data_IF_278277101660
#
_entry.id   IF_278277101660
#
_cell.length_a   1.000
_cell.length_b   1.000
_cell.length_c   1.000
_cell.angle_alpha   90.00
_cell.angle_beta   90.00
_cell.angle_gamma   90.00
#
_symmetry.space_group_name_H-M   'P 1'
#
loop_
_entity.id
_entity.type
_entity.pdbx_description
1 polymer ?
2 polymer ?
3 water ?
#
# COMPACT_ATOMS: atom_id res chain seq x y z
N UNK A 5 -2.96 17.54 -12.08
CA UNK A 5 -2.37 16.80 -10.93
C UNK A 5 -2.47 15.29 -11.14
N UNK A 6 -1.71 14.79 -12.11
CA UNK A 6 -1.68 13.37 -12.43
C UNK A 6 -0.29 12.99 -12.91
N UNK A 7 0.14 11.77 -12.60
CA UNK A 7 1.47 11.30 -12.99
C UNK A 7 1.48 10.66 -14.38
N UNK A 8 2.42 11.09 -15.21
CA UNK A 8 2.54 10.55 -16.57
C UNK A 8 3.42 9.30 -16.56
N UNK A 9 3.12 8.37 -17.45
CA UNK A 9 3.89 7.13 -17.55
C UNK A 9 5.38 7.41 -17.71
N UNK A 10 5.70 8.52 -18.37
CA UNK A 10 7.08 8.90 -18.59
C UNK A 10 7.76 9.12 -17.24
N UNK A 11 7.09 9.85 -16.36
CA UNK A 11 7.61 10.14 -15.04
C UNK A 11 7.75 8.86 -14.22
N UNK A 12 6.85 7.90 -14.46
CA UNK A 12 6.89 6.63 -13.75
C UNK A 12 8.09 5.80 -14.18
N UNK A 13 8.38 5.81 -15.48
CA UNK A 13 9.51 5.05 -16.02
C UNK A 13 10.83 5.59 -15.46
N UNK A 14 10.88 6.89 -15.23
CA UNK A 14 12.07 7.52 -14.69
C UNK A 14 12.28 7.06 -13.25
N UNK A 15 11.18 6.97 -12.50
CA UNK A 15 11.25 6.56 -11.10
C UNK A 15 11.77 5.13 -10.93
N UNK A 16 11.45 4.25 -11.87
CA UNK A 16 11.91 2.86 -11.77
C UNK A 16 13.12 2.57 -12.66
N UNK A 17 13.86 3.62 -13.00
CA UNK A 17 15.04 3.46 -13.85
C UNK A 17 16.00 2.37 -13.39
N UNK A 18 16.16 2.23 -12.08
CA UNK A 18 17.08 1.22 -11.54
C UNK A 18 16.44 -0.14 -11.29
N UNK A 19 15.16 -0.28 -11.64
CA UNK A 19 14.45 -1.54 -11.43
C UNK A 19 14.84 -2.64 -12.42
N UNK A 20 14.72 -3.88 -11.98
CA UNK A 20 15.07 -5.03 -12.82
C UNK A 20 13.98 -5.38 -13.84
N UNK A 21 12.73 -5.09 -13.48
CA UNK A 21 11.58 -5.37 -14.35
C UNK A 21 10.80 -4.07 -14.41
N UNK A 22 11.24 -3.17 -15.29
CA UNK A 22 10.64 -1.85 -15.41
C UNK A 22 9.24 -1.79 -16.05
N UNK A 23 9.10 -2.27 -17.28
CA UNK A 23 7.79 -2.23 -17.92
C UNK A 23 6.70 -2.88 -17.05
N UNK A 24 7.03 -4.01 -16.43
CA UNK A 24 6.07 -4.72 -15.58
C UNK A 24 5.67 -3.91 -14.36
N UNK A 25 6.64 -3.26 -13.74
CA UNK A 25 6.37 -2.44 -12.56
C UNK A 25 5.53 -1.24 -12.96
N UNK A 26 5.89 -0.59 -14.06
CA UNK A 26 5.12 0.56 -14.52
C UNK A 26 3.69 0.14 -14.86
N UNK A 27 3.56 -0.97 -15.58
CA UNK A 27 2.25 -1.47 -15.99
C UNK A 27 1.31 -1.64 -14.81
N UNK A 28 1.78 -2.31 -13.76
CA UNK A 28 0.94 -2.53 -12.60
C UNK A 28 0.68 -1.24 -11.82
N UNK A 29 1.69 -0.38 -11.72
CA UNK A 29 1.51 0.88 -11.01
C UNK A 29 0.40 1.68 -11.68
N UNK A 30 0.42 1.74 -13.01
CA UNK A 30 -0.62 2.47 -13.73
C UNK A 30 -1.99 1.89 -13.38
N UNK A 31 -2.09 0.57 -13.38
CA UNK A 31 -3.35 -0.10 -13.06
C UNK A 31 -3.84 0.28 -11.67
N UNK A 32 -2.93 0.26 -10.71
CA UNK A 32 -3.28 0.57 -9.33
C UNK A 32 -3.75 2.00 -9.13
N UNK A 33 -2.97 2.97 -9.61
CA UNK A 33 -3.34 4.37 -9.43
C UNK A 33 -4.55 4.79 -10.26
N UNK A 34 -4.87 4.02 -11.29
CA UNK A 34 -6.03 4.31 -12.11
C UNK A 34 -7.29 3.89 -11.34
N UNK A 35 -7.23 2.71 -10.73
CA UNK A 35 -8.36 2.18 -9.97
C UNK A 35 -8.47 2.80 -8.59
N UNK A 36 -7.33 3.03 -7.95
CA UNK A 36 -7.29 3.63 -6.62
C UNK A 36 -6.72 5.05 -6.72
N UNK A 37 -7.62 5.99 -6.99
CA UNK A 37 -7.29 7.40 -7.16
C UNK A 37 -6.53 8.06 -6.01
N UNK A 38 -6.61 7.49 -4.82
CA UNK A 38 -5.93 8.09 -3.67
C UNK A 38 -4.54 7.56 -3.37
N UNK A 39 -4.02 6.70 -4.25
CA UNK A 39 -2.67 6.18 -4.09
C UNK A 39 -1.79 6.91 -5.09
N UNK A 40 -0.65 7.41 -4.61
CA UNK A 40 0.26 8.16 -5.46
C UNK A 40 1.67 7.59 -5.45
N UNK A 41 2.28 7.48 -6.64
CA UNK A 41 3.65 6.96 -6.73
C UNK A 41 4.66 8.02 -6.32
N UNK A 42 5.57 7.66 -5.43
CA UNK A 42 6.60 8.58 -4.98
C UNK A 42 7.94 7.88 -4.86
N UNK A 43 8.99 8.55 -5.31
CA UNK A 43 10.33 8.00 -5.23
C UNK A 43 10.90 8.57 -3.94
N UNK A 44 11.20 7.70 -2.98
CA UNK A 44 11.72 8.15 -1.70
C UNK A 44 12.77 7.18 -1.15
N UNK A 45 13.55 7.64 -0.18
CA UNK A 45 14.58 6.81 0.43
C UNK A 45 13.95 5.82 1.40
N UNK A 46 14.14 4.53 1.14
CA UNK A 46 13.58 3.49 1.99
C UNK A 46 14.43 3.33 3.24
N UNK A 47 13.88 3.75 4.38
CA UNK A 47 14.60 3.65 5.63
C UNK A 47 15.88 4.47 5.62
N UNK A 48 15.95 5.43 4.71
CA UNK A 48 17.13 6.27 4.60
C UNK A 48 18.33 5.49 4.12
N UNK A 49 18.07 4.35 3.48
CA UNK A 49 19.14 3.48 2.98
C UNK A 49 19.35 3.57 1.47
N UNK A 50 18.26 3.54 0.71
CA UNK A 50 18.35 3.61 -0.75
C UNK A 50 16.99 3.96 -1.35
N UNK A 51 17.01 4.60 -2.52
CA UNK A 51 15.77 5.01 -3.19
C UNK A 51 14.99 3.90 -3.86
N UNK A 52 13.68 3.94 -3.65
CA UNK A 52 12.75 2.98 -4.24
C UNK A 52 11.45 3.74 -4.46
N UNK A 53 10.61 3.23 -5.34
CA UNK A 53 9.33 3.87 -5.58
C UNK A 53 8.29 3.17 -4.72
N UNK A 54 7.35 3.94 -4.18
CA UNK A 54 6.30 3.36 -3.38
C UNK A 54 4.99 4.01 -3.74
N UNK A 55 3.89 3.33 -3.42
CA UNK A 55 2.56 3.87 -3.67
C UNK A 55 2.07 4.33 -2.31
N UNK A 56 1.85 5.64 -2.19
CA UNK A 56 1.42 6.25 -0.94
C UNK A 56 0.04 6.88 -1.01
N UNK A 57 -0.72 6.75 0.07
CA UNK A 57 -2.05 7.32 0.11
C UNK A 57 -2.99 6.49 0.94
N UNK A 58 -4.25 6.44 0.52
CA UNK A 58 -5.26 5.68 1.25
C UNK A 58 -6.06 4.79 0.32
N UNK A 59 -6.64 3.74 0.90
CA UNK A 59 -7.51 2.83 0.17
C UNK A 59 -8.80 2.81 0.97
N UNK A 60 -9.95 2.77 0.28
CA UNK A 60 -11.26 2.75 0.94
C UNK A 60 -11.60 1.40 1.57
N UNK A 61 -11.76 1.39 2.88
CA UNK A 61 -12.07 0.16 3.61
C UNK A 61 -13.38 0.29 4.40
N UNK A 62 -14.40 -0.49 4.02
CA UNK A 62 -15.69 -0.47 4.71
C UNK A 62 -15.59 -1.23 6.02
N UNK A 63 -16.04 -0.60 7.09
CA UNK A 63 -16.00 -1.21 8.41
C UNK A 63 -17.23 -0.77 9.21
N UNK A 64 -18.05 -1.75 9.59
CA UNK A 64 -19.26 -1.51 10.37
C UNK A 64 -20.19 -0.44 9.81
N UNK A 65 -20.46 -0.51 8.51
CA UNK A 65 -21.36 0.44 7.88
C UNK A 65 -20.77 1.74 7.39
N UNK A 66 -19.49 1.95 7.62
CA UNK A 66 -18.84 3.18 7.18
C UNK A 66 -17.57 2.86 6.41
N UNK A 67 -17.17 3.78 5.53
CA UNK A 67 -15.96 3.57 4.74
C UNK A 67 -14.85 4.47 5.25
N UNK A 68 -13.69 3.88 5.50
CA UNK A 68 -12.56 4.64 5.99
C UNK A 68 -11.42 4.66 4.98
N UNK A 69 -10.67 5.75 4.98
CA UNK A 69 -9.54 5.87 4.07
C UNK A 69 -8.29 5.55 4.87
N UNK A 70 -7.96 4.26 4.90
CA UNK A 70 -6.80 3.77 5.63
C UNK A 70 -5.50 4.18 4.94
N UNK A 71 -4.63 4.92 5.65
CA UNK A 71 -3.35 5.37 5.11
C UNK A 71 -2.36 4.22 4.99
N UNK A 72 -1.84 4.01 3.79
CA UNK A 72 -0.88 2.93 3.55
C UNK A 72 0.29 3.35 2.67
N UNK A 73 1.35 2.55 2.71
CA UNK A 73 2.52 2.79 1.88
C UNK A 73 2.97 1.43 1.37
N UNK A 74 3.01 1.29 0.05
CA UNK A 74 3.41 0.04 -0.58
C UNK A 74 4.76 0.22 -1.27
N UNK A 75 5.82 -0.32 -0.66
CA UNK A 75 7.14 -0.21 -1.24
C UNK A 75 7.36 -1.26 -2.31
N UNK A 76 7.68 -0.83 -3.52
CA UNK A 76 7.94 -1.77 -4.60
C UNK A 76 9.46 -1.96 -4.67
N UNK A 77 9.92 -3.17 -4.35
CA UNK A 77 11.35 -3.44 -4.40
C UNK A 77 11.78 -3.46 -5.86
N UNK A 78 13.07 -3.27 -6.10
CA UNK A 78 13.56 -3.27 -7.47
C UNK A 78 13.43 -4.64 -8.13
N UNK A 79 12.89 -5.61 -7.38
CA UNK A 79 12.65 -6.96 -7.90
C UNK A 79 11.16 -7.15 -8.23
N UNK A 80 10.35 -6.13 -7.98
CA UNK A 80 8.93 -6.23 -8.27
C UNK A 80 8.78 -6.50 -9.78
N UNK A 81 7.79 -7.32 -10.20
CA UNK A 81 6.75 -8.06 -9.47
C UNK A 81 7.12 -9.46 -8.99
N UNK A 82 8.38 -9.85 -9.15
CA UNK A 82 8.79 -11.19 -8.75
C UNK A 82 8.85 -11.38 -7.23
N UNK A 83 9.06 -10.29 -6.50
CA UNK A 83 9.06 -10.32 -5.04
C UNK A 83 7.92 -9.40 -4.64
N UNK A 84 7.20 -9.73 -3.56
CA UNK A 84 6.09 -8.88 -3.11
C UNK A 84 6.53 -7.53 -2.54
N UNK A 85 5.60 -6.56 -2.50
CA UNK A 85 5.95 -5.25 -1.97
C UNK A 85 6.04 -5.33 -0.45
N UNK A 86 6.75 -4.39 0.16
CA UNK A 86 6.86 -4.33 1.61
C UNK A 86 5.79 -3.28 1.92
N UNK A 87 4.79 -3.67 2.71
CA UNK A 87 3.67 -2.77 2.99
C UNK A 87 3.53 -2.31 4.43
N UNK A 88 3.16 -1.05 4.59
CA UNK A 88 2.99 -0.46 5.91
C UNK A 88 1.69 0.34 6.04
N UNK A 89 1.13 0.35 7.24
CA UNK A 89 -0.05 1.17 7.52
C UNK A 89 0.64 2.42 8.04
N UNK A 90 0.14 3.60 7.69
CA UNK A 90 0.78 4.83 8.14
C UNK A 90 -0.16 5.76 8.91
N UNK A 91 -0.31 5.52 10.21
CA UNK A 91 -1.18 6.33 11.06
C UNK A 91 -0.84 7.82 11.09
N UNK A 92 -1.87 8.65 11.11
CA UNK A 92 -1.69 10.09 11.18
C UNK A 92 -1.70 10.46 12.65
N UNK A 93 -1.61 11.76 12.95
CA UNK A 93 -1.60 12.21 14.33
C UNK A 93 -2.91 11.90 15.07
N UNK A 94 -3.99 11.75 14.32
CA UNK A 94 -5.30 11.48 14.91
C UNK A 94 -5.67 10.00 15.02
N UNK A 95 -4.70 9.12 14.83
CA UNK A 95 -4.97 7.69 14.92
C UNK A 95 -3.77 6.92 15.45
N UNK A 96 -3.98 5.65 15.79
CA UNK A 96 -2.90 4.80 16.30
C UNK A 96 -2.92 3.44 15.62
N UNK A 97 -1.75 2.81 15.52
CA UNK A 97 -1.65 1.50 14.89
C UNK A 97 -2.22 0.41 15.78
N UNK A 98 -3.04 -0.47 15.20
CA UNK A 98 -3.63 -1.56 15.94
C UNK A 98 -2.82 -2.82 15.67
N UNK A 99 -1.88 -3.12 16.56
CA UNK A 99 -1.04 -4.29 16.41
C UNK A 99 -1.89 -5.55 16.52
N UNK A 100 -1.64 -6.50 15.63
CA UNK A 100 -2.40 -7.74 15.65
C UNK A 100 -1.94 -8.74 14.62
N UNK A 101 -2.85 -9.63 14.25
CA UNK A 101 -2.58 -10.69 13.29
C UNK A 101 -1.88 -10.23 12.01
N UNK A 102 -2.39 -9.16 11.40
CA UNK A 102 -1.83 -8.67 10.15
C UNK A 102 -0.97 -7.42 10.21
N UNK A 103 -0.70 -6.91 11.42
CA UNK A 103 0.10 -5.70 11.57
C UNK A 103 1.02 -5.79 12.78
N UNK A 104 2.32 -5.56 12.60
CA UNK A 104 3.24 -5.63 13.73
C UNK A 104 3.44 -4.26 14.38
N UNK A 105 4.31 -4.20 15.39
CA UNK A 105 4.57 -2.95 16.11
C UNK A 105 4.96 -1.79 15.20
N UNK A 106 5.70 -2.08 14.13
CA UNK A 106 6.15 -1.05 13.20
C UNK A 106 5.13 -0.67 12.13
N UNK A 107 3.98 -1.32 12.14
CA UNK A 107 2.95 -1.02 11.16
C UNK A 107 3.11 -1.82 9.88
N UNK A 108 4.06 -2.74 9.87
CA UNK A 108 4.30 -3.57 8.70
C UNK A 108 3.15 -4.56 8.55
N UNK A 109 2.66 -4.70 7.32
CA UNK A 109 1.55 -5.61 7.04
C UNK A 109 2.00 -7.04 6.74
N UNK A 110 1.27 -8.00 7.29
CA UNK A 110 1.54 -9.43 7.08
C UNK A 110 0.26 -10.08 6.58
N UNK A 111 0.33 -10.70 5.41
CA UNK A 111 -0.84 -11.35 4.83
C UNK A 111 -0.42 -12.60 4.08
N UNK A 112 -1.30 -13.62 4.04
CA UNK A 112 -0.95 -14.84 3.32
C UNK A 112 -0.64 -14.49 1.87
N UNK A 113 -1.38 -13.52 1.33
CA UNK A 113 -1.19 -13.08 -0.05
C UNK A 113 0.26 -12.67 -0.30
N UNK A 114 0.85 -11.97 0.67
CA UNK A 114 2.24 -11.53 0.56
C UNK A 114 3.21 -12.69 0.78
N UNK A 115 2.91 -13.53 1.77
CA UNK A 115 3.75 -14.67 2.10
C UNK A 115 3.94 -15.65 0.94
N UNK A 116 2.87 -15.96 0.21
CA UNK A 116 2.98 -16.89 -0.91
C UNK A 116 3.01 -16.20 -2.26
N UNK A 117 3.27 -14.89 -2.25
CA UNK A 117 3.33 -14.11 -3.49
C UNK A 117 4.08 -14.83 -4.60
N UNK A 118 3.47 -14.88 -5.78
CA UNK A 118 4.07 -15.53 -6.95
C UNK A 118 3.58 -14.89 -8.25
N UNK A 119 4.50 -14.29 -9.00
CA UNK A 119 4.18 -13.66 -10.28
C UNK A 119 3.93 -14.79 -11.27
N UNK A 120 2.99 -14.62 -12.21
CA UNK A 120 2.13 -13.45 -12.44
C UNK A 120 0.73 -13.51 -11.82
N UNK A 121 0.42 -14.59 -11.11
CA UNK A 121 -0.90 -14.71 -10.51
C UNK A 121 -1.10 -13.62 -9.46
N UNK A 122 -0.06 -13.39 -8.65
CA UNK A 122 -0.11 -12.38 -7.61
C UNK A 122 0.23 -11.01 -8.19
N UNK A 123 -0.56 -10.00 -7.82
CA UNK A 123 -0.31 -8.64 -8.27
C UNK A 123 -0.84 -7.63 -7.25
N UNK A 124 -0.55 -6.35 -7.47
CA UNK A 124 -0.99 -5.31 -6.56
C UNK A 124 -2.51 -5.17 -6.50
N UNK A 125 -3.18 -5.25 -7.65
CA UNK A 125 -4.64 -5.14 -7.63
C UNK A 125 -5.21 -6.23 -6.73
N UNK A 126 -4.65 -7.43 -6.82
CA UNK A 126 -5.12 -8.53 -5.99
C UNK A 126 -4.83 -8.28 -4.52
N UNK A 127 -3.62 -7.78 -4.25
CA UNK A 127 -3.19 -7.46 -2.89
C UNK A 127 -4.08 -6.41 -2.22
N UNK A 128 -4.38 -5.34 -2.95
CA UNK A 128 -5.21 -4.28 -2.40
C UNK A 128 -6.63 -4.79 -2.16
N UNK A 129 -7.11 -5.66 -3.05
CA UNK A 129 -8.43 -6.24 -2.92
C UNK A 129 -8.47 -7.00 -1.59
N UNK A 130 -7.42 -7.77 -1.32
CA UNK A 130 -7.31 -8.54 -0.08
C UNK A 130 -7.27 -7.61 1.14
N UNK A 131 -6.47 -6.55 1.05
CA UNK A 131 -6.38 -5.61 2.16
C UNK A 131 -7.74 -5.02 2.52
N UNK A 132 -8.52 -4.66 1.51
CA UNK A 132 -9.84 -4.08 1.76
C UNK A 132 -10.73 -5.07 2.52
N UNK A 133 -10.67 -6.33 2.14
CA UNK A 133 -11.47 -7.35 2.80
C UNK A 133 -10.97 -7.63 4.21
N UNK A 134 -9.67 -7.89 4.33
CA UNK A 134 -9.06 -8.19 5.62
C UNK A 134 -9.13 -7.04 6.63
N UNK A 135 -8.81 -5.82 6.18
CA UNK A 135 -8.86 -4.67 7.09
C UNK A 135 -10.31 -4.33 7.40
N UNK A 136 -11.21 -4.76 6.53
CA UNK A 136 -12.62 -4.50 6.75
C UNK A 136 -13.12 -5.27 7.95
N UNK A 137 -12.45 -6.37 8.24
CA UNK A 137 -12.80 -7.22 9.38
C UNK A 137 -11.99 -6.85 10.61
N UNK A 138 -10.75 -6.42 10.38
CA UNK A 138 -9.84 -6.01 11.46
C UNK A 138 -9.04 -4.79 11.03
N UNK A 139 -9.54 -3.59 11.34
CA UNK A 139 -8.83 -2.36 10.97
C UNK A 139 -7.39 -2.33 11.50
N UNK A 140 -6.43 -1.88 10.67
CA UNK A 140 -5.02 -1.80 11.04
C UNK A 140 -4.70 -0.56 11.88
N UNK A 141 -5.67 0.35 11.95
CA UNK A 141 -5.53 1.57 12.74
C UNK A 141 -6.90 2.02 13.23
N UNK A 142 -6.90 2.76 14.34
CA UNK A 142 -8.12 3.29 14.93
C UNK A 142 -7.87 4.75 15.28
N UNK A 143 -8.93 5.55 15.28
CA UNK A 143 -8.80 6.96 15.62
C UNK A 143 -8.60 7.07 17.12
N UNK A 144 -7.75 8.00 17.54
CA UNK A 144 -7.50 8.20 18.96
C UNK A 144 -8.80 8.62 19.62
N UNK A 145 -9.12 8.04 20.78
CA UNK A 145 -10.37 8.38 21.48
C UNK A 145 -10.42 9.85 21.91
C UNK B 1 -11.01 13.74 -0.10
N UNK B 2 -10.79 12.44 -0.36
CA UNK B 2 -10.35 11.51 0.68
C UNK B 2 -9.33 12.11 1.65
N UNK B 3 -9.55 11.89 2.94
CA UNK B 3 -8.64 12.39 3.97
C UNK B 3 -8.47 11.22 4.92
N UNK B 4 -7.22 10.82 5.18
CA UNK B 4 -6.99 9.70 6.10
C UNK B 4 -8.03 9.64 7.22
N UNK B 5 -8.70 8.50 7.36
CA UNK B 5 -9.70 8.32 8.41
C UNK B 5 -9.64 6.89 8.93
N UNK B 6 -9.95 6.72 10.21
CA UNK B 6 -9.94 5.41 10.84
C UNK B 6 -11.13 5.31 11.79
N UNK B 7 -11.62 4.08 12.03
CA UNK B 7 -12.76 3.86 12.93
C UNK B 7 -12.42 4.19 14.38
N UNK B 8 -13.42 4.63 15.16
CA UNK B 8 -13.19 4.97 16.57
C UNK B 8 -12.71 3.77 17.39
N UNK B 9 -11.81 4.01 18.33
CA UNK B 9 -11.27 2.94 19.16
C UNK B 9 -12.39 2.19 19.87
N UNK B 10 -12.24 0.88 19.94
CA UNK B 10 -13.22 0.01 20.58
C UNK B 10 -12.59 -0.76 21.73
N UNK B 11 -11.28 -0.97 21.67
#
# INVERSE_FOLDING_TARGET
GAMGSAVSESQLKKMVSKYKYRDLTVRETVNVITLYKDLKPVLDSYGGSRELMNLTGTIPVPYRGNTYNIPICLWLLDTYPYNPPICFVKPTSSMTIKTGKHVDANGKIYLPYLHEWKHPQSDLLGLIQVMIVVFGDEPPVFSRP
XPEXTAPPEEX
#
